data_IF_543504183176
#
_entry.id   IF_543504183176
#
_cell.length_a   1.000
_cell.length_b   1.000
_cell.length_c   1.000
_cell.angle_alpha   90.00
_cell.angle_beta   90.00
_cell.angle_gamma   90.00
#
_symmetry.space_group_name_H-M   'P 1'
#
loop_
_entity.id
_entity.type
_entity.pdbx_description
1 polymer ?
#
# COMPACT_ATOMS: atom_id res chain seq x y z
N UNK A 1 4.58 -21.51 -22.93
CA UNK A 1 4.66 -21.38 -21.34
C UNK A 1 5.20 -20.83 -20.91
N UNK A 2 5.12 -19.69 -19.84
CA UNK A 2 5.22 -18.50 -19.16
C UNK A 2 6.58 -19.74 -18.28
N UNK A 3 7.49 -20.28 -18.06
CA UNK A 3 8.36 -20.06 -17.07
C UNK A 3 8.25 -19.60 -15.99
N UNK A 4 7.99 -18.10 -15.81
CA UNK A 4 7.59 -17.26 -14.47
C UNK A 4 6.49 -17.80 -14.21
N UNK A 5 5.46 -18.56 -14.65
CA UNK A 5 4.15 -19.18 -13.51
C UNK A 5 4.80 -20.13 -12.68
N UNK A 6 5.69 -20.43 -12.23
CA UNK A 6 6.23 -22.01 -11.68
C UNK A 6 5.82 -21.16 -10.40
N UNK A 7 4.91 -22.28 -9.54
CA UNK A 7 5.14 -22.17 -8.28
C UNK A 7 6.39 -22.92 -7.38
N UNK A 8 7.41 -22.21 -7.23
CA UNK A 8 8.44 -22.64 -6.34
C UNK A 8 7.36 -22.91 -4.94
N UNK A 9 8.32 -24.55 -4.50
CA UNK A 9 7.72 -24.77 -3.37
C UNK A 9 9.02 -24.39 -2.22
N UNK A 10 9.79 -23.99 -3.26
CA UNK A 10 10.91 -23.62 -2.36
C UNK A 10 10.78 -22.75 -1.37
N UNK A 11 11.84 -22.77 -0.30
CA UNK A 11 11.72 -21.85 1.00
C UNK A 11 10.05 -21.93 1.90
N UNK A 12 9.42 -22.64 1.40
CA UNK A 12 8.04 -22.08 2.69
C UNK A 12 8.08 -23.16 3.48
N UNK A 13 8.79 -24.57 3.56
CA UNK A 13 9.05 -25.17 4.34
C UNK A 13 10.03 -24.87 5.83
N UNK A 14 10.99 -23.37 5.18
CA UNK A 14 11.79 -22.89 6.25
C UNK A 14 10.98 -21.77 7.19
N UNK A 15 9.66 -21.37 6.80
CA UNK A 15 8.82 -20.12 7.37
C UNK A 15 8.38 -20.70 8.83
N UNK A 16 9.28 -19.94 9.63
CA UNK A 16 8.85 -20.09 10.88
C UNK A 16 7.88 -18.80 11.64
N UNK A 17 6.66 -18.92 11.85
CA UNK A 17 5.58 -18.03 12.05
C UNK A 17 6.33 -16.66 12.82
N UNK A 18 6.80 -15.87 12.92
CA UNK A 18 6.98 -14.30 12.97
C UNK A 18 8.66 -14.13 13.36
N UNK A 19 9.50 -14.62 12.69
CA UNK A 19 10.70 -13.43 12.79
C UNK A 19 10.60 -12.55 11.98
N UNK A 20 10.96 -11.06 12.28
CA UNK A 20 11.27 -10.11 11.44
C UNK A 20 12.74 -10.48 11.36
N UNK A 21 12.85 -11.45 10.97
CA UNK A 21 14.69 -12.12 10.67
C UNK A 21 15.65 -12.28 12.24
N UNK A 22 14.64 -12.68 13.33
CA UNK A 22 15.36 -12.84 14.22
C UNK A 22 15.34 -12.38 16.14
N UNK A 23 14.64 -11.61 16.05
CA UNK A 23 13.81 -10.74 17.01
C UNK A 23 12.81 -10.59 17.39
N UNK A 24 12.43 -10.81 18.65
CA UNK A 24 10.79 -9.98 18.96
C UNK A 24 10.31 -9.03 17.79
N UNK A 25 8.96 -8.75 17.79
CA UNK A 25 8.81 -7.65 16.11
C UNK A 25 8.47 -6.60 17.00
N UNK A 26 8.24 -6.56 18.06
CA UNK A 26 8.56 -4.83 19.00
C UNK A 26 9.60 -4.62 18.93
N UNK A 27 10.90 -5.39 19.52
CA UNK A 27 12.07 -4.75 19.27
C UNK A 27 12.35 -4.73 18.13
N UNK A 28 12.09 -5.17 16.88
CA UNK A 28 12.74 -4.60 15.48
C UNK A 28 12.40 -3.33 15.31
N UNK A 29 10.73 -3.36 15.46
CA UNK A 29 10.26 -2.07 14.99
C UNK A 29 10.61 -0.70 15.86
N UNK A 30 11.24 -0.82 17.47
CA UNK A 30 11.43 0.21 17.83
C UNK A 30 12.95 0.57 17.74
N UNK A 31 13.42 -0.48 17.56
CA UNK A 31 15.12 0.15 17.51
C UNK A 31 14.90 0.51 15.95
N UNK A 32 14.56 0.18 14.51
CA UNK A 32 14.69 0.71 13.43
C UNK A 32 13.22 2.29 14.19
N UNK A 33 12.50 2.64 15.12
CA UNK A 33 12.04 3.61 15.26
C UNK A 33 12.79 4.88 15.74
N UNK A 34 13.79 4.24 16.71
CA UNK A 34 15.07 4.75 17.48
C UNK A 34 16.00 5.21 16.61
N UNK A 35 16.39 4.25 15.66
CA UNK A 35 17.52 4.82 13.93
C UNK A 35 17.02 5.65 13.29
N UNK A 36 15.51 5.94 13.35
CA UNK A 36 14.72 6.42 12.20
C UNK A 36 15.30 8.17 13.02
N UNK A 37 14.50 8.22 14.21
CA UNK A 37 14.78 9.43 15.04
C UNK A 37 15.78 9.68 15.02
N UNK A 38 16.91 8.99 15.20
CA UNK A 38 18.46 9.84 15.33
C UNK A 38 19.38 10.36 13.72
N UNK A 39 18.70 9.60 12.77
CA UNK A 39 18.91 9.98 11.81
C UNK A 39 17.93 11.21 11.02
N UNK A 40 16.76 11.33 11.44
CA UNK A 40 15.96 12.88 10.91
C UNK A 40 16.51 14.24 11.78
N UNK A 41 16.83 13.37 13.39
CA UNK A 41 17.00 14.83 13.90
C UNK A 41 18.78 15.23 13.51
N UNK A 42 19.84 14.54 12.92
CA UNK A 42 20.68 14.81 12.72
C UNK A 42 20.65 16.01 11.36
N UNK A 43 20.02 15.31 10.06
CA UNK A 43 19.80 15.92 9.18
C UNK A 43 18.44 17.00 9.06
N UNK A 44 18.23 17.18 9.78
CA UNK A 44 16.71 18.64 10.48
C UNK A 44 17.90 19.18 11.09
N UNK A 45 18.93 19.22 11.64
CA UNK A 45 20.08 20.40 11.70
C UNK A 45 20.51 20.80 10.61
N UNK A 46 20.71 20.36 9.68
CA UNK A 46 21.39 20.87 8.81
C UNK A 46 20.84 21.66 7.69
N UNK A 47 21.22 22.62 7.04
CA UNK A 47 21.20 23.12 5.99
C UNK A 47 20.73 22.16 4.72
N UNK A 48 20.14 21.56 3.40
CA UNK A 48 18.96 22.66 3.26
C UNK A 48 17.64 21.82 4.11
N UNK A 49 18.00 20.77 5.06
CA UNK A 49 16.71 19.78 5.65
C UNK A 49 16.18 20.43 6.34
N UNK A 50 16.73 21.76 6.86
CA UNK A 50 15.89 22.58 7.91
C UNK A 50 14.46 22.68 7.13
N UNK A 51 14.66 23.13 6.32
CA UNK A 51 13.35 24.05 5.46
C UNK A 51 13.38 22.84 3.81
N UNK A 52 12.61 21.87 3.55
CA UNK A 52 12.77 21.09 2.56
C UNK A 52 11.16 20.37 2.73
N UNK A 53 10.14 20.96 1.45
CA UNK A 53 9.15 20.45 1.27
C UNK A 53 8.93 19.22 0.82
N UNK A 54 9.57 18.49 0.06
CA UNK A 54 10.01 16.89 -0.50
C UNK A 54 10.66 16.27 0.31
N UNK A 55 11.57 16.89 1.35
CA UNK A 55 11.89 16.17 2.19
C UNK A 55 11.25 15.92 3.43
N UNK A 56 10.29 16.68 4.05
CA UNK A 56 8.87 16.26 4.64
C UNK A 56 8.13 15.53 3.75
N UNK A 57 7.66 15.65 2.60
CA UNK A 57 6.63 14.93 1.66
C UNK A 57 6.87 13.59 1.86
N UNK A 58 8.46 13.41 1.65
CA UNK A 58 9.18 11.89 1.06
C UNK A 58 10.07 11.24 1.73
N UNK A 59 10.13 12.04 2.87
CA UNK A 59 10.91 10.83 4.35
C UNK A 59 9.99 11.11 5.54
N UNK A 60 9.65 12.23 6.21
CA UNK A 60 9.41 12.82 7.58
C UNK A 60 7.86 12.67 7.75
N UNK A 61 7.10 12.62 6.74
CA UNK A 61 5.53 12.18 6.53
C UNK A 61 5.53 10.75 6.97
N UNK A 62 6.60 9.96 5.93
CA UNK A 62 6.42 8.11 6.92
C UNK A 62 6.72 8.02 7.86
N UNK A 63 7.84 8.79 8.80
CA UNK A 63 8.69 9.12 9.66
C UNK A 63 7.34 8.85 11.19
N UNK A 64 6.10 10.11 10.74
CA UNK A 64 5.36 10.36 11.67
C UNK A 64 4.39 8.95 11.55
N UNK A 65 3.94 8.81 10.29
CA UNK A 65 2.50 7.74 10.21
C UNK A 65 3.63 6.80 10.71
N UNK A 66 4.68 6.37 11.04
CA UNK A 66 5.05 4.86 11.51
C UNK A 66 5.04 5.03 12.96
N UNK A 67 5.48 6.49 14.05
CA UNK A 67 5.14 6.67 15.05
C UNK A 67 3.60 6.71 15.21
N UNK A 68 2.82 7.05 14.47
CA UNK A 68 1.34 7.09 14.56
C UNK A 68 1.11 5.11 14.60
N UNK A 69 1.16 4.51 13.77
CA UNK A 69 1.14 3.31 13.94
C UNK A 69 1.71 2.44 15.12
N UNK A 70 2.88 3.17 15.55
CA UNK A 70 3.34 2.26 16.67
C UNK A 70 2.33 2.59 17.99
N UNK A 71 2.26 4.13 18.27
CA UNK A 71 1.60 4.21 19.09
C UNK A 71 0.29 3.40 19.05
N UNK A 72 -0.20 3.13 17.84
CA UNK A 72 -1.77 2.37 17.95
C UNK A 72 -1.10 0.86 18.56
N UNK A 73 -0.13 0.44 18.27
CA UNK A 73 0.32 -1.18 18.45
C UNK A 73 0.58 -1.21 19.83
N UNK A 74 1.25 -0.22 20.64
CA UNK A 74 2.03 -0.20 21.72
C UNK A 74 1.17 0.37 22.82
N UNK A 75 0.60 1.36 22.79
CA UNK A 75 -0.17 2.60 23.54
C UNK A 75 1.15 3.74 24.25
N UNK A 76 2.30 3.00 24.14
CA UNK A 76 3.74 4.20 24.69
C UNK A 76 3.42 5.31 24.03
N UNK A 77 3.11 6.15 24.91
CA UNK A 77 3.34 7.74 24.48
C UNK A 77 4.71 8.44 23.94
N UNK A 78 5.77 7.38 23.94
CA UNK A 78 7.08 8.00 23.66
C UNK A 78 6.64 7.96 22.15
N UNK A 79 5.75 7.35 21.17
CA UNK A 79 5.28 7.34 19.80
C UNK A 79 5.23 8.74 19.21
N UNK A 80 3.53 8.53 20.26
CA UNK A 80 3.04 10.11 19.87
C UNK A 80 3.74 11.41 20.53
N UNK A 81 4.65 11.44 21.29
CA UNK A 81 5.34 12.69 21.63
C UNK A 81 6.32 12.81 20.41
N UNK A 82 6.80 11.62 20.13
CA UNK A 82 7.64 12.00 18.55
C UNK A 82 7.30 12.66 17.46
N UNK A 83 5.55 12.10 17.37
CA UNK A 83 4.93 12.20 15.80
C UNK A 83 4.91 13.96 16.33
N UNK A 84 4.46 14.22 17.42
CA UNK A 84 4.08 15.27 18.29
C UNK A 84 5.63 16.26 17.78
N UNK A 85 6.53 16.32 17.87
CA UNK A 85 7.42 16.93 18.35
C UNK A 85 7.83 17.30 16.35
N UNK A 86 7.32 16.24 15.52
CA UNK A 86 7.81 16.35 13.85
C UNK A 86 6.93 16.93 13.37
N UNK A 87 5.58 16.77 13.99
CA UNK A 87 4.37 17.78 13.34
C UNK A 87 4.74 19.21 13.99
N UNK A 88 4.97 19.57 15.22
CA UNK A 88 5.23 20.87 15.18
C UNK A 88 6.45 21.58 14.56
N UNK A 89 7.14 20.58 14.03
CA UNK A 89 8.45 21.33 12.90
C UNK A 89 8.13 21.41 11.76
N UNK A 90 7.10 20.98 10.88
CA UNK A 90 6.45 21.29 9.63
C UNK A 90 5.63 22.27 9.90
N UNK A 91 4.34 22.43 11.25
CA UNK A 91 3.92 23.31 11.11
C UNK A 91 4.17 24.87 11.35
N UNK A 92 5.30 24.91 12.16
CA UNK A 92 6.47 25.85 12.38
C UNK A 92 6.84 26.43 11.00
N UNK A 93 7.02 25.62 9.82
CA UNK A 93 7.42 26.06 8.45
C UNK A 93 6.17 26.04 7.64
N UNK A 94 5.12 25.95 7.98
CA UNK A 94 4.02 26.94 6.82
C UNK A 94 3.76 27.33 6.57
N UNK A 95 4.26 28.44 6.72
CA UNK A 95 4.07 29.74 6.25
C UNK A 95 5.46 30.73 6.11
N UNK A 96 6.76 29.81 5.56
CA UNK A 96 8.02 30.94 5.46
C UNK A 96 7.90 31.96 4.88
N UNK A 97 7.28 32.03 3.73
CA UNK A 97 7.08 33.29 2.84
C UNK A 97 6.27 34.33 3.48
N UNK A 98 5.57 34.43 4.39
CA UNK A 98 5.02 35.22 5.42
C UNK A 98 3.78 35.18 4.64
N UNK A 99 3.42 35.21 3.44
CA UNK A 99 2.04 35.33 3.04
C UNK A 99 0.46 35.06 3.76
N UNK A 100 0.75 34.38 4.75
CA UNK A 100 -0.77 34.64 5.54
C UNK A 100 -1.21 33.09 5.61
N UNK A 101 -0.94 32.70 4.23
CA UNK A 101 -1.70 31.37 3.79
C UNK A 101 -0.48 30.26 3.91
N UNK A 102 -0.56 29.16 4.64
CA UNK A 102 -0.38 27.75 5.28
C UNK A 102 0.21 26.93 3.84
N UNK A 103 1.07 26.86 3.38
CA UNK A 103 1.82 25.63 2.76
C UNK A 103 3.12 25.51 2.57
N UNK A 104 3.96 23.88 1.92
CA UNK A 104 4.69 23.75 1.87
C UNK A 104 5.43 23.66 0.58
N UNK A 105 5.39 25.17 -0.08
CA UNK A 105 6.18 25.19 -1.24
C UNK A 105 7.79 25.34 -1.38
N UNK A 106 8.18 24.95 -2.46
CA UNK A 106 9.67 25.30 -2.71
C UNK A 106 10.07 27.14 -3.44
N UNK A 107 9.78 28.16 -2.64
CA UNK A 107 9.36 29.17 -3.01
C UNK A 107 10.86 29.48 -3.59
N UNK A 108 11.96 29.66 -3.29
CA UNK A 108 13.34 30.09 -3.63
C UNK A 108 14.59 29.19 -3.11
N UNK A 109 15.33 29.48 -3.57
CA UNK A 109 16.80 28.70 -2.81
C UNK A 109 17.06 28.95 -1.23
N UNK A 110 16.25 30.00 -0.24
CA UNK A 110 16.26 30.04 1.11
C UNK A 110 15.14 29.68 1.52
N UNK A 111 13.85 29.59 0.54
CA UNK A 111 12.96 28.40 1.13
C UNK A 111 12.71 27.58 0.23
N UNK A 112 13.93 26.68 0.20
CA UNK A 112 13.16 25.27 -0.15
C UNK A 112 14.64 24.85 -1.02
N UNK A 113 14.34 23.65 -2.13
CA UNK A 113 15.20 23.14 -2.24
C UNK A 113 16.23 23.66 -4.03
N UNK A 114 17.38 23.89 -3.71
CA UNK A 114 17.90 24.95 -5.58
C UNK A 114 17.94 23.62 -6.69
N UNK A 115 17.84 22.31 -6.38
CA UNK A 115 18.08 20.84 -7.10
C UNK A 115 16.63 19.90 -7.24
N UNK A 116 15.62 19.80 -6.56
CA UNK A 116 14.43 18.79 -6.00
C UNK A 116 13.79 18.56 -7.45
N UNK A 117 14.24 17.41 -8.06
CA UNK A 117 13.08 17.03 -9.78
C UNK A 117 11.77 16.99 -9.60
N UNK A 118 11.16 16.30 -8.04
CA UNK A 118 10.05 16.62 -7.86
C UNK A 118 9.60 18.36 -7.47
N UNK A 119 10.21 19.25 -7.28
CA UNK A 119 9.77 20.61 -6.13
C UNK A 119 11.31 21.47 -7.28
N UNK A 120 11.00 22.23 -8.22
CA UNK A 120 11.81 23.02 -9.29
C UNK A 120 11.23 24.24 -8.32
N UNK A 121 12.71 25.07 -7.97
CA UNK A 121 12.40 26.38 -7.24
C UNK A 121 11.82 27.10 -8.00
N UNK A 122 10.67 28.13 -7.47
CA UNK A 122 9.51 28.67 -7.61
C UNK A 122 8.44 27.75 -8.18
N UNK A 123 8.53 26.93 -7.18
CA UNK A 123 6.72 25.96 -7.15
C UNK A 123 6.67 26.64 -5.62
N UNK A 124 5.00 27.56 -5.68
CA UNK A 124 4.52 28.14 -4.91
C UNK A 124 3.31 26.59 -4.47
N UNK A 125 3.60 25.34 -4.33
CA UNK A 125 3.04 24.41 -3.40
C UNK A 125 2.72 23.51 -4.52
N UNK A 126 2.75 22.18 -4.27
CA UNK A 126 1.94 20.92 -5.28
C UNK A 126 1.21 20.59 -3.95
N UNK A 127 0.01 19.82 -4.62
CA UNK A 127 -0.82 19.81 -3.86
C UNK A 127 -0.71 18.31 -3.46
N UNK A 128 0.06 17.45 -3.71
CA UNK A 128 1.02 16.06 -3.86
C UNK A 128 1.65 16.08 -2.58
N UNK A 129 2.09 17.44 -1.87
CA UNK A 129 3.28 17.44 -0.77
C UNK A 129 2.70 18.32 0.24
N UNK A 130 1.47 19.03 -0.07
CA UNK A 130 0.88 19.86 1.02
C UNK A 130 -0.22 18.40 1.67
N UNK A 131 -1.16 17.60 0.39
CA UNK A 131 -1.70 16.52 0.98
C UNK A 131 -0.77 15.45 2.22
N UNK A 132 0.39 14.88 1.22
CA UNK A 132 0.79 13.67 2.31
C UNK A 132 1.30 14.44 3.92
N UNK A 133 1.60 15.56 3.90
CA UNK A 133 2.50 16.41 5.05
C UNK A 133 1.19 16.60 5.85
N UNK A 134 -0.13 17.05 5.24
CA UNK A 134 -0.88 17.06 6.17
C UNK A 134 -1.81 15.69 6.39
N UNK A 135 -1.91 14.60 5.92
CA UNK A 135 -2.33 12.94 5.90
C UNK A 135 -1.41 13.25 7.66
N UNK A 136 0.24 13.23 7.76
CA UNK A 136 0.53 12.99 8.26
C UNK A 136 0.49 13.90 9.94
N UNK A 137 0.26 15.29 9.43
CA UNK A 137 -0.36 16.21 10.83
C UNK A 137 -1.80 15.64 11.80
N UNK A 138 -2.74 15.58 10.25
CA UNK A 138 -4.11 14.89 11.11
C UNK A 138 -4.32 13.41 11.28
N UNK A 139 -3.47 12.53 11.00
CA UNK A 139 -3.37 11.64 11.77
C UNK A 139 -2.90 11.67 13.12
N UNK A 140 -1.87 12.28 12.99
CA UNK A 140 -1.20 12.86 14.56
C UNK A 140 -2.44 13.76 15.01
N UNK A 141 -3.15 14.14 14.70
CA UNK A 141 -4.11 15.31 15.50
C UNK A 141 -5.45 14.12 15.53
N UNK A 142 -5.58 13.21 14.92
CA UNK A 142 -6.94 12.23 15.18
C UNK A 142 -6.49 11.15 16.28
N UNK A 143 -4.75 11.01 16.67
CA UNK A 143 -4.35 10.06 17.73
C UNK A 143 -4.55 10.83 18.69
N UNK A 144 -4.51 12.09 19.05
CA UNK A 144 -4.50 12.91 20.28
C UNK A 144 -5.81 13.06 20.67
N UNK A 145 -6.71 13.03 19.61
CA UNK A 145 -8.00 12.99 19.70
C UNK A 145 -9.01 11.60 20.34
N UNK A 146 -8.20 10.74 20.10
CA UNK A 146 -8.53 9.11 20.78
C UNK A 146 -9.43 8.64 19.41
N UNK A 147 -9.32 9.08 18.44
CA UNK A 147 -9.72 8.37 17.36
C UNK A 147 -9.35 7.51 16.85
N UNK A 148 -8.48 6.81 17.14
CA UNK A 148 -7.97 5.44 17.01
C UNK A 148 -8.13 4.17 18.23
N UNK A 149 -9.15 4.55 19.20
CA UNK A 149 -9.70 4.05 20.10
C UNK A 149 -8.67 3.98 21.36
N UNK A 150 -7.75 4.75 21.28
CA UNK A 150 -6.85 5.48 22.75
C UNK A 150 -7.47 6.26 23.50
N UNK A 151 -7.65 6.45 24.58
CA UNK A 151 -7.93 7.98 25.53
C UNK A 151 -7.24 9.12 24.70
N UNK A 152 -8.01 9.97 24.93
CA UNK A 152 -7.46 11.51 24.28
C UNK A 152 -6.76 11.86 24.81
N UNK A 153 -5.49 12.32 24.48
CA UNK A 153 -4.26 12.99 24.82
C UNK A 153 -4.33 14.46 25.29
N UNK A 154 -5.12 14.68 26.44
CA UNK A 154 -5.51 15.92 26.72
C UNK A 154 -4.26 17.40 26.83
N UNK A 155 -3.51 16.71 27.27
CA UNK A 155 -2.43 17.79 27.32
C UNK A 155 -1.42 18.32 26.04
N UNK A 156 -2.23 17.87 24.72
CA UNK A 156 -1.92 17.56 23.43
C UNK A 156 -3.12 18.34 22.44
N UNK A 157 -4.23 19.05 23.43
CA UNK A 157 -5.52 19.37 22.75
C UNK A 157 -5.29 21.09 22.02
N UNK A 158 -4.29 21.50 22.70
CA UNK A 158 -4.18 22.82 22.08
C UNK A 158 -3.13 22.67 20.52
N UNK A 159 -2.30 21.72 20.98
CA UNK A 159 -1.59 21.13 19.76
C UNK A 159 -2.23 21.09 18.63
N UNK A 160 -3.18 19.57 19.03
CA UNK A 160 -4.12 19.33 17.92
C UNK A 160 -4.84 20.15 16.87
N UNK A 161 -5.82 21.44 18.10
CA UNK A 161 -6.70 22.31 17.58
C UNK A 161 -5.61 23.27 16.71
N UNK A 162 -4.64 23.76 16.79
CA UNK A 162 -3.53 24.57 15.89
C UNK A 162 -3.76 23.36 14.25
N UNK A 163 -3.29 22.36 14.36
CA UNK A 163 -3.28 21.13 13.77
C UNK A 163 -4.02 21.45 12.90
N UNK A 164 -4.94 21.14 13.48
CA UNK A 164 -6.60 21.25 12.53
C UNK A 164 -6.70 22.60 11.72
N UNK A 165 -6.43 23.56 12.47
CA UNK A 165 -6.36 24.93 11.80
C UNK A 165 -5.92 25.29 10.81
N UNK A 166 -4.28 24.93 10.40
CA UNK A 166 -3.59 25.11 9.73
C UNK A 166 -3.84 24.10 8.55
N UNK A 167 -4.03 23.33 8.73
CA UNK A 167 -4.30 22.08 7.63
C UNK A 167 -5.55 22.60 7.23
N UNK A 168 -6.82 23.18 7.87
CA UNK A 168 -7.75 23.71 7.29
C UNK A 168 -7.46 24.62 6.29
N UNK A 169 -6.86 25.84 6.55
CA UNK A 169 -6.12 26.94 6.02
C UNK A 169 -5.50 26.31 4.57
N UNK A 170 -4.54 25.45 4.44
CA UNK A 170 -4.20 24.70 3.38
C UNK A 170 -5.31 24.04 2.56
N UNK A 171 -6.05 23.36 2.98
CA UNK A 171 -7.08 22.60 2.06
C UNK A 171 -8.17 23.30 1.64
N UNK A 172 -8.19 24.98 2.43
CA UNK A 172 -8.75 25.70 1.78
C UNK A 172 -8.51 26.50 0.39
N UNK A 173 -6.83 26.29 0.77
CA UNK A 173 -6.24 27.17 -0.08
C UNK A 173 -6.07 26.14 -1.73
N UNK A 174 -6.80 25.20 -1.37
CA UNK A 174 -6.55 23.98 -2.97
C UNK A 174 -7.70 24.05 -3.17
N UNK A 175 -8.96 24.58 -2.73
CA UNK A 175 -10.52 24.76 -3.09
C UNK A 175 -10.94 25.77 -4.69
N UNK A 176 -9.23 26.48 -4.36
CA UNK A 176 -9.64 27.80 -5.43
C UNK A 176 -8.84 26.95 -6.72
N UNK A 177 -7.95 25.88 -6.45
CA UNK A 177 -7.50 24.96 -8.11
C UNK A 177 -7.83 23.73 -7.96
N UNK A 178 -9.38 24.22 -8.74
CA UNK A 178 -10.52 22.72 -8.75
C UNK A 178 -10.41 23.10 -9.92
N UNK A 179 -10.93 21.87 -10.51
CA UNK A 179 -11.61 21.80 -12.43
C UNK A 179 -12.92 20.72 -11.33
N UNK A 180 -14.68 21.35 -11.86
CA UNK A 180 -15.58 20.82 -11.64
C UNK A 180 -15.76 20.04 -13.45
N UNK A 181 -15.58 18.80 -13.38
CA UNK A 181 -16.46 18.12 -14.54
C UNK A 181 -17.92 17.69 -14.62
N UNK A 182 -18.71 17.78 -13.73
CA UNK A 182 -20.60 17.32 -13.39
C UNK A 182 -20.44 18.11 -12.06
N UNK A 183 -21.27 17.59 -11.70
CA UNK A 183 -22.04 18.02 -10.18
C UNK A 183 -21.25 17.09 -9.02
N UNK A 184 -21.01 16.09 -9.98
CA UNK A 184 -20.13 14.72 -8.82
C UNK A 184 -19.03 14.35 -9.08
N UNK A 185 -18.60 14.60 -10.13
CA UNK A 185 -16.94 14.60 -10.20
C UNK A 185 -15.93 16.01 -10.75
N UNK A 186 -14.98 15.85 -10.26
CA UNK A 186 -14.21 16.98 -10.78
C UNK A 186 -12.74 16.48 -9.99
N UNK A 187 -11.48 17.25 -9.81
CA UNK A 187 -9.86 17.00 -9.24
C UNK A 187 -9.07 18.42 -9.21
N UNK A 188 -8.09 18.23 -8.11
CA UNK A 188 -7.46 19.28 -7.72
C UNK A 188 -6.59 19.24 -8.70
N UNK A 189 -6.25 20.53 -9.14
CA UNK A 189 -4.89 20.46 -9.59
C UNK A 189 -3.73 20.30 -8.98
N UNK A 190 -2.74 20.03 -9.92
CA UNK A 190 -1.25 18.96 -9.01
C UNK A 190 -0.56 20.20 -8.96
N UNK A 191 -0.49 21.32 -9.33
CA UNK A 191 0.03 22.45 -9.25
C UNK A 191 -1.06 23.98 -9.25
N UNK A 192 -0.75 25.76 -8.37
CA UNK A 192 -1.48 26.52 -8.50
C UNK A 192 -1.34 27.14 -10.17
N UNK A 193 -1.00 26.36 -11.05
CA UNK A 193 -0.75 27.06 -12.11
C UNK A 193 -1.71 26.52 -13.68
N UNK A 194 -2.34 27.84 -14.43
CA UNK A 194 -3.47 26.92 -15.23
C UNK A 194 -3.47 26.01 -15.95
N UNK A 195 -2.19 25.91 -16.17
CA UNK A 195 -2.02 24.31 -17.09
C UNK A 195 -2.48 22.93 -16.24
N UNK A 196 -2.18 23.32 -14.74
CA UNK A 196 -2.68 22.03 -14.66
C UNK A 196 -4.42 21.96 -14.57
N UNK A 197 -5.00 22.64 -14.53
CA UNK A 197 -6.05 22.18 -15.02
C UNK A 197 -6.88 21.19 -16.33
N UNK A 198 -5.75 20.87 -16.78
CA UNK A 198 -6.32 19.94 -18.31
C UNK A 198 -6.78 18.61 -17.61
N UNK A 199 -6.11 18.31 -16.50
CA UNK A 199 -6.39 16.92 -16.03
C UNK A 199 -5.76 16.23 -14.58
N UNK A 200 -6.98 15.61 -14.23
CA UNK A 200 -6.28 15.46 -12.51
C UNK A 200 -5.07 14.03 -12.63
N UNK A 201 -4.06 14.20 -11.71
CA UNK A 201 -3.41 13.02 -11.21
C UNK A 201 -3.85 12.25 -9.77
N UNK A 202 -4.16 11.07 -9.86
CA UNK A 202 -4.88 10.67 -9.31
C UNK A 202 -4.13 10.61 -7.76
N UNK A 203 -2.87 10.18 -7.67
CA UNK A 203 -2.01 9.85 -6.09
C UNK A 203 -1.43 11.35 -6.18
N UNK A 204 -1.82 12.39 -6.62
CA UNK A 204 -1.55 13.81 -6.12
C UNK A 204 -2.98 14.36 -5.24
N UNK A 205 -4.01 14.06 -6.25
CA UNK A 205 -5.11 14.94 -5.34
C UNK A 205 -5.74 13.89 -4.22
N UNK A 206 -5.35 12.59 -4.47
CA UNK A 206 -5.69 11.77 -3.73
C UNK A 206 -5.52 12.03 -1.89
N UNK A 207 -3.76 12.08 -2.08
CA UNK A 207 -2.83 12.69 -0.81
C UNK A 207 -4.14 14.03 -0.11
N UNK A 208 -4.28 15.47 -1.29
CA UNK A 208 -5.43 16.03 -0.28
C UNK A 208 -6.82 15.67 0.28
N UNK A 209 -7.58 15.08 -0.68
CA UNK A 209 -8.75 14.19 -0.16
C UNK A 209 -8.50 13.12 0.74
N UNK A 210 -7.78 12.86 1.04
CA UNK A 210 -7.40 11.75 2.36
C UNK A 210 -7.02 12.83 3.67
N UNK A 211 -6.47 13.96 3.43
CA UNK A 211 -6.12 14.82 4.36
C UNK A 211 -7.73 15.52 4.81
N UNK A 212 -8.57 15.97 3.79
CA UNK A 212 -9.64 16.39 3.86
C UNK A 212 -11.12 15.62 4.44
N UNK A 213 -10.59 14.02 4.26
CA UNK A 213 -11.56 13.16 4.67
C UNK A 213 -11.18 12.99 6.63
N UNK A 214 -9.70 12.92 7.04
CA UNK A 214 -9.49 12.86 8.42
C UNK A 214 -9.48 14.17 8.86
N UNK A 215 -9.87 15.36 8.44
CA UNK A 215 -10.37 16.31 9.25
C UNK A 215 -11.95 16.84 8.86
N UNK A 216 -12.50 15.53 8.50
CA UNK A 216 -14.53 15.14 8.37
C UNK A 216 -14.27 14.59 9.70
N UNK A 217 -13.48 14.02 10.09
CA UNK A 217 -13.72 12.82 11.01
C UNK A 217 -13.04 13.78 11.93
N UNK A 218 -12.30 14.42 12.21
CA UNK A 218 -12.27 15.56 13.39
C UNK A 218 -13.43 16.47 14.03
N UNK A 219 -13.70 16.71 12.61
CA UNK A 219 -14.36 18.83 12.65
C UNK A 219 -15.77 18.32 12.58
N UNK A 220 -16.08 16.86 12.24
CA UNK A 220 -17.63 16.71 11.63
C UNK A 220 -18.37 17.56 10.54
N UNK A 221 -17.51 18.37 10.04
CA UNK A 221 -17.98 19.55 8.90
C UNK A 221 -18.08 18.72 8.01
N UNK A 222 -19.13 18.48 6.91
CA UNK A 222 -19.26 17.64 5.70
C UNK A 222 -19.14 18.66 4.50
N UNK A 223 -18.73 19.76 4.57
CA UNK A 223 -18.06 20.59 3.61
C UNK A 223 -16.40 19.98 3.23
N UNK A 224 -15.77 19.56 4.27
CA UNK A 224 -14.61 17.96 4.03
C UNK A 224 -14.77 17.23 3.07
N UNK A 225 -16.20 16.51 2.76
CA UNK A 225 -16.41 15.58 1.92
C UNK A 225 -16.80 15.67 0.26
N UNK A 226 -17.15 16.96 0.47
CA UNK A 226 -17.50 17.23 -1.38
C UNK A 226 -16.49 17.06 -2.11
N UNK A 227 -15.62 17.86 -1.90
CA UNK A 227 -14.35 17.36 -2.71
C UNK A 227 -13.77 15.85 -3.00
N UNK A 228 -13.39 15.17 -2.18
CA UNK A 228 -13.03 13.57 -1.82
C UNK A 228 -14.20 12.59 -2.25
N UNK A 229 -15.74 13.61 -2.52
CA UNK A 229 -16.44 12.11 -3.13
C UNK A 229 -16.33 12.65 -4.92
N UNK A 230 -16.05 13.50 -5.06
CA UNK A 230 -16.23 14.20 -6.80
C UNK A 230 -14.44 13.74 -7.16
N UNK A 231 -13.69 13.83 -6.40
CA UNK A 231 -12.69 13.10 -6.71
C UNK A 231 -12.14 11.01 -6.88
N UNK A 232 -13.22 10.80 -5.99
CA UNK A 232 -13.52 9.54 -5.92
C UNK A 232 -14.09 9.29 -7.23
N UNK A 233 -15.14 9.35 -7.53
CA UNK A 233 -16.46 9.07 -8.53
C UNK A 233 -15.30 9.40 -10.16
N UNK A 234 -14.24 10.58 -10.08
CA UNK A 234 -13.51 10.54 -11.20
C UNK A 234 -12.53 9.28 -11.09
N UNK A 235 -11.34 9.21 -10.03
CA UNK A 235 -11.22 7.97 -10.08
C UNK A 235 -11.87 6.81 -10.52
N UNK A 236 -12.87 6.57 -9.97
CA UNK A 236 -13.56 5.47 -10.05
C UNK A 236 -13.46 5.27 -11.44
N UNK A 237 -14.08 6.34 -12.45
CA UNK A 237 -14.20 6.11 -14.02
C UNK A 237 -13.11 6.11 -14.79
N UNK A 238 -11.72 6.21 -14.09
CA UNK A 238 -10.55 6.08 -14.58
C UNK A 238 -10.01 4.85 -14.54
N UNK A 239 -10.95 4.00 -13.91
CA UNK A 239 -10.50 2.39 -13.54
C UNK A 239 -11.16 1.24 -15.14
N UNK A 240 -9.89 0.63 -14.89
CA UNK A 240 -9.85 -0.24 -15.94
C UNK A 240 -10.69 -1.43 -15.51
N UNK A 241 -11.66 -2.52 -15.65
CA UNK A 241 -12.14 -3.49 -15.31
C UNK A 241 -10.94 -5.07 -15.64
N UNK A 242 -10.49 -5.81 -15.69
CA UNK A 242 -10.20 -7.23 -15.95
C UNK A 242 -10.67 -8.15 -15.85
N UNK A 243 -11.80 -9.23 -16.68
CA UNK A 243 -12.50 -9.87 -16.38
C UNK A 243 -12.11 -10.90 -16.16
N UNK A 244 -11.08 -11.24 -16.84
CA UNK A 244 -9.74 -12.13 -16.48
C UNK A 244 -8.95 -12.63 -14.97
N UNK A 245 -8.71 -11.47 -14.99
CA UNK A 245 -8.11 -11.39 -13.51
C UNK A 245 -8.62 -10.72 -12.11
N UNK A 246 -10.12 -10.46 -12.32
CA UNK A 246 -11.03 -10.00 -11.65
C UNK A 246 -10.26 -8.71 -11.01
N UNK A 247 -10.09 -7.68 -11.30
CA UNK A 247 -8.81 -6.47 -10.96
C UNK A 247 -9.05 -5.33 -11.85
N UNK A 248 -8.44 -4.44 -11.35
CA UNK A 248 -8.27 -3.15 -11.63
C UNK A 248 -6.81 -2.43 -12.43
N UNK A 249 -7.11 -1.92 -13.55
CA UNK A 249 -6.48 -0.93 -14.14
C UNK A 249 -6.23 0.19 -14.07
N UNK A 250 -4.88 1.26 -13.88
CA UNK A 250 -5.34 2.73 -14.15
C UNK A 250 -4.06 3.30 -14.42
N UNK A 251 -4.07 4.59 -14.90
CA UNK A 251 -2.87 5.73 -15.08
C UNK A 251 -2.45 5.89 -14.30
N UNK A 252 -1.83 7.07 -14.50
CA UNK A 252 -0.83 7.70 -13.72
C UNK A 252 -1.74 8.79 -13.40
N UNK A 253 -2.17 9.69 -14.48
CA UNK A 253 -3.42 10.81 -15.19
C UNK A 253 -4.33 9.62 -15.91
N UNK A 254 -5.60 10.54 -15.52
CA UNK A 254 -6.58 10.71 -16.45
C UNK A 254 -6.90 11.71 -17.01
N UNK A 255 -6.89 11.96 -18.55
CA UNK A 255 -7.79 12.85 -19.44
C UNK A 255 -8.93 12.77 -20.49
N UNK A 256 -9.85 11.37 -20.18
CA UNK A 256 -10.61 11.09 -20.64
C UNK A 256 -10.55 9.69 -21.67
N UNK A 257 -11.50 9.21 -21.66
CA UNK A 257 -11.23 7.92 -22.36
C UNK A 257 -10.98 8.18 -23.76
N UNK A 258 -10.70 9.02 -24.51
CA UNK A 258 -10.13 9.51 -26.19
C UNK A 258 -8.72 9.94 -25.98
N UNK A 259 -8.13 10.34 -24.59
CA UNK A 259 -6.98 10.89 -24.32
C UNK A 259 -6.12 10.04 -23.38
N UNK A 260 -5.21 9.06 -23.89
CA UNK A 260 -4.27 8.42 -23.02
C UNK A 260 -3.11 9.28 -22.96
N UNK A 261 -3.10 9.09 -21.56
CA UNK A 261 -1.79 9.68 -21.38
C UNK A 261 -0.95 8.20 -21.15
N UNK A 262 0.06 8.00 -21.73
CA UNK A 262 1.00 7.11 -22.23
C UNK A 262 1.40 6.49 -20.93
N UNK A 263 1.48 6.74 -19.52
CA UNK A 263 2.38 6.37 -18.67
C UNK A 263 1.16 5.54 -17.39
N UNK A 264 1.39 3.88 -17.37
CA UNK A 264 1.06 3.24 -16.10
C UNK A 264 1.08 3.84 -14.68
N UNK A 265 0.41 3.47 -14.04
CA UNK A 265 0.82 3.85 -12.88
C UNK A 265 1.85 3.11 -12.19
N UNK A 266 2.78 3.58 -11.27
CA UNK A 266 4.08 3.02 -10.42
C UNK A 266 3.28 2.44 -8.76
N UNK A 267 3.83 0.71 -8.94
CA UNK A 267 2.76 0.64 -7.45
C UNK A 267 3.65 1.44 -6.36
N UNK A 268 4.18 2.19 -6.67
CA UNK A 268 4.76 3.09 -5.40
C UNK A 268 3.90 4.34 -4.87
N UNK A 269 3.27 5.12 -5.97
CA UNK A 269 2.45 6.19 -6.01
C UNK A 269 1.22 5.63 -6.45
N UNK A 270 0.93 4.11 -6.86
CA UNK A 270 -0.33 3.49 -7.13
C UNK A 270 -0.48 3.12 -5.77
N UNK A 271 -0.01 3.05 -4.85
CA UNK A 271 -0.22 2.85 -3.15
C UNK A 271 -1.09 3.92 -2.27
N UNK A 272 -0.63 5.37 -3.28
CA UNK A 272 -1.34 6.60 -2.41
C UNK A 272 -3.12 6.28 -3.14
N UNK A 273 -3.23 6.06 -4.40
CA UNK A 273 -4.67 5.70 -5.01
C UNK A 273 -5.16 4.53 -4.51
N UNK A 274 -4.53 3.56 -4.04
CA UNK A 274 -5.20 2.79 -3.20
C UNK A 274 -5.83 3.23 -2.12
N UNK A 275 -4.79 3.61 -1.08
CA UNK A 275 -5.21 4.62 0.01
C UNK A 275 -6.28 5.22 -0.24
N UNK A 276 -6.53 6.39 -1.25
CA UNK A 276 -7.76 7.38 -0.88
C UNK A 276 -8.58 6.11 -1.44
N UNK A 277 -8.60 5.14 -2.18
CA UNK A 277 -9.79 4.47 -2.66
C UNK A 277 -10.17 3.51 -0.80
N UNK A 278 -9.05 3.27 -0.41
CA UNK A 278 -9.92 2.52 1.20
C UNK A 278 -10.14 3.19 1.97
N UNK A 279 -10.11 4.61 1.78
CA UNK A 279 -10.35 5.70 3.13
C UNK A 279 -11.86 6.01 2.87
N UNK A 280 -12.04 5.89 1.79
CA UNK A 280 -13.43 6.33 1.01
C UNK A 280 -14.41 4.71 1.23
N UNK A 281 -13.99 3.58 0.88
CA UNK A 281 -14.60 2.37 1.56
C UNK A 281 -15.26 2.65 2.71
N UNK A 282 -14.08 2.94 3.50
CA UNK A 282 -14.22 2.40 5.30
C UNK A 282 -15.02 3.50 5.63
N UNK A 283 -15.23 4.87 4.66
CA UNK A 283 -16.48 5.55 5.29
C UNK A 283 -17.62 5.63 4.75
N UNK A 284 -17.79 4.29 3.96
CA UNK A 284 -19.28 4.25 3.15
C UNK A 284 -19.24 5.02 2.13
N UNK A 285 -18.16 5.68 1.54
CA UNK A 285 -18.77 6.43 0.51
C UNK A 285 -18.71 5.89 -1.16
N UNK A 286 -17.86 5.93 -1.91
CA UNK A 286 -17.97 5.69 -3.60
C UNK A 286 -17.77 4.27 -3.90
N UNK A 287 -16.44 3.80 -3.20
CA UNK A 287 -16.05 2.39 -3.43
C UNK A 287 -16.76 1.30 -2.12
N UNK A 288 -16.99 0.21 -2.74
CA UNK A 288 -17.30 -0.56 -1.99
C UNK A 288 -16.38 -1.84 -1.80
N UNK A 289 -16.81 -3.20 -1.29
CA UNK A 289 -15.81 -4.09 -1.19
C UNK A 289 -15.62 -5.31 -2.49
N UNK A 290 -16.74 -5.01 -3.60
CA UNK A 290 -15.90 -5.58 -4.46
C UNK A 290 -14.98 -4.60 -5.03
N UNK A 291 -15.11 -3.48 -5.28
CA UNK A 291 -13.67 -2.55 -5.29
C UNK A 291 -12.41 -3.08 -5.23
N UNK A 292 -12.25 -2.72 -3.74
CA UNK A 292 -10.79 -3.33 -2.49
C UNK A 292 -10.92 -4.87 -2.78
N UNK A 293 -11.51 -5.69 -3.05
CA UNK A 293 -10.91 -7.48 -3.50
C UNK A 293 -10.56 -6.93 -4.59
N UNK A 294 -11.37 -5.98 -6.36
CA UNK A 294 -10.16 -6.37 -7.39
C UNK A 294 -8.64 -5.17 -7.14
N UNK A 295 -8.98 -4.31 -6.32
CA UNK A 295 -7.47 -3.16 -6.08
C UNK A 295 -6.72 -4.58 -5.56
N UNK A 296 -6.94 -5.50 -4.46
CA UNK A 296 -5.91 -6.58 -4.14
C UNK A 296 -5.30 -7.54 -4.94
N UNK A 297 -6.36 -7.86 -5.85
CA UNK A 297 -6.26 -8.75 -6.80
C UNK A 297 -5.26 -8.27 -8.04
N UNK A 298 -5.23 -6.59 -8.44
CA UNK A 298 -3.65 -6.11 -8.93
C UNK A 298 -2.39 -6.75 -8.47
N UNK A 299 -2.52 -6.37 -6.99
CA UNK A 299 -1.54 -6.78 -6.43
C UNK A 299 -1.04 -8.43 -6.62
N UNK A 300 -1.60 -9.14 -6.19
CA UNK A 300 -1.27 -10.30 -6.31
C UNK A 300 -2.00 -11.14 -7.73
N UNK A 301 -2.76 -10.98 -8.66
CA UNK A 301 -2.54 -11.48 -9.94
C UNK A 301 -1.94 -10.62 -10.88
N UNK A 302 -1.56 -9.84 -10.79
CA UNK A 302 -0.57 -8.90 -12.10
C UNK A 302 0.73 -8.65 -11.70
N UNK A 303 1.09 -7.88 -10.48
CA UNK A 303 2.39 -7.38 -10.46
C UNK A 303 3.18 -8.28 -8.70
N UNK A 304 2.75 -9.08 -8.79
CA UNK A 304 3.43 -9.91 -7.97
C UNK A 304 3.45 -11.26 -8.81
N UNK A 305 4.75 -11.26 -8.52
CA UNK A 305 5.29 -12.49 -9.44
C UNK A 305 5.80 -13.76 -8.92
N UNK A 306 6.06 -14.84 -9.04
CA UNK A 306 6.55 -15.75 -8.23
C UNK A 306 7.30 -16.74 -9.31
N UNK A 307 8.71 -16.91 -9.26
CA UNK A 307 9.45 -17.93 -10.11
C UNK A 307 10.53 -19.09 -9.42
N UNK A 308 10.53 -19.55 -10.16
CA UNK A 308 11.77 -20.88 -9.74
C UNK A 308 13.03 -20.04 -9.15
N UNK A 309 13.15 -19.10 -9.52
CA UNK A 309 14.21 -18.07 -9.34
C UNK A 309 14.26 -17.04 -8.22
N UNK A 310 13.09 -16.63 -7.85
CA UNK A 310 12.68 -15.86 -6.61
C UNK A 310 11.30 -15.29 -6.58
N UNK A 311 11.49 -14.18 -5.86
CA UNK A 311 9.98 -13.17 -5.97
C UNK A 311 10.18 -11.98 -6.74
N UNK A 312 9.24 -11.32 -7.23
CA UNK A 312 9.87 -10.46 -8.02
C UNK A 312 8.47 -9.84 -7.95
N UNK A 313 8.46 -8.20 -7.95
CA UNK A 313 7.29 -7.51 -7.83
C UNK A 313 7.63 -6.45 -9.66
N UNK A 314 6.30 -6.32 -10.15
CA UNK A 314 6.42 -5.50 -11.26
C UNK A 314 6.64 -4.04 -10.40
N UNK A 315 6.90 -2.73 -11.33
CA UNK A 315 7.34 -1.54 -10.57
C UNK A 315 6.00 -0.80 -11.10
N UNK A 316 5.01 -1.13 -11.86
CA UNK A 316 4.32 -0.43 -12.14
C UNK A 316 2.78 -1.28 -12.59
N UNK A 317 1.65 -1.26 -11.95
CA UNK A 317 0.35 -2.05 -11.74
C UNK A 317 -0.20 -2.73 -12.59
N UNK A 318 0.18 -2.40 -14.01
CA UNK A 318 0.28 -3.79 -14.74
C UNK A 318 1.29 -4.66 -15.15
N UNK A 319 2.13 -5.22 -13.97
CA UNK A 319 3.17 -6.17 -13.79
C UNK A 319 4.79 -5.68 -14.40
N UNK A 320 4.28 -4.50 -15.63
CA UNK A 320 5.74 -4.64 -16.14
C UNK A 320 7.35 -3.47 -15.14
N UNK A 321 8.24 -3.72 -15.69
CA UNK A 321 9.64 -3.36 -14.57
C UNK A 321 9.50 -4.35 -13.73
N UNK A 322 10.62 -3.76 -12.84
CA UNK A 322 11.36 -5.06 -11.72
C UNK A 322 11.42 -3.96 -10.55
N UNK A 323 10.86 -4.20 -8.91
CA UNK A 323 11.23 -3.79 -8.13
C UNK A 323 11.62 -4.57 -7.32
N UNK A 324 12.29 -4.34 -6.25
CA UNK A 324 13.20 -4.92 -4.84
C UNK A 324 12.59 -4.77 -3.49
N UNK A 325 11.63 -3.58 -3.95
CA UNK A 325 11.08 -3.46 -2.56
C UNK A 325 9.67 -3.30 -2.27
N UNK A 326 8.83 -3.88 -1.31
CA UNK A 326 7.64 -3.94 -1.41
C UNK A 326 7.27 -2.37 -0.60
N UNK A 327 5.76 -2.37 -1.81
CA UNK A 327 4.87 -1.08 -1.54
C UNK A 327 4.06 -0.90 -0.05
N UNK A 328 4.58 0.54 0.34
CA UNK A 328 3.45 0.48 1.70
C UNK A 328 2.18 1.05 0.87
N UNK A 329 1.04 1.12 2.19
CA UNK A 329 -0.24 1.33 2.56
C UNK A 329 -1.10 -0.01 1.59
N UNK A 330 -0.36 -0.70 0.38
CA UNK A 330 -1.18 -1.56 -0.33
C UNK A 330 -1.47 -2.97 1.24
N UNK A 331 -0.27 -2.89 2.19
CA UNK A 331 -1.22 -3.57 3.21
C UNK A 331 -2.52 -4.00 3.82
N UNK A 332 -3.32 -2.36 3.57
CA UNK A 332 -4.41 -2.33 4.17
C UNK A 332 -5.69 -2.69 3.39
N UNK A 333 -5.04 -3.32 2.33
CA UNK A 333 -6.13 -4.60 1.37
C UNK A 333 -6.19 -6.12 2.42
N UNK A 334 -4.82 -6.22 2.96
CA UNK A 334 -5.46 -7.88 3.15
C UNK A 334 -6.27 -8.57 3.77
N UNK A 335 -7.32 -7.18 4.47
CA UNK A 335 -8.71 -7.76 4.80
C UNK A 335 -9.43 -8.44 3.91
N UNK A 336 -8.88 -8.00 2.55
CA UNK A 336 -10.00 -8.49 1.14
C UNK A 336 -9.18 -9.57 0.78
N UNK A 337 -8.00 -9.88 1.09
CA UNK A 337 -7.25 -10.90 0.36
C UNK A 337 -5.80 -10.97 1.18
N UNK A 338 -6.05 -11.87 1.95
CA UNK A 338 -4.40 -12.27 3.28
C UNK A 338 -3.26 -12.44 2.47
N UNK A 339 -3.38 -12.77 0.95
CA UNK A 339 -2.10 -13.05 0.24
C UNK A 339 -1.16 -12.16 0.30
N UNK A 340 -1.88 -11.03 0.12
CA UNK A 340 -1.05 -9.96 -0.16
C UNK A 340 -0.28 -9.32 1.48
N UNK A 341 -1.09 -9.57 2.30
CA UNK A 341 0.14 -9.50 3.59
C UNK A 341 1.17 -10.45 3.68
N UNK A 342 1.23 -11.88 2.89
CA UNK A 342 2.04 -12.73 3.35
C UNK A 342 3.13 -12.71 2.61
N UNK A 343 2.59 -12.13 1.78
CA UNK A 343 3.39 -11.99 0.41
C UNK A 343 4.29 -10.46 0.43
N UNK A 344 4.01 -9.55 1.27
CA UNK A 344 4.80 -8.50 1.94
C UNK A 344 5.47 -8.80 2.89
N UNK A 345 5.14 -9.81 3.75
CA UNK A 345 5.79 -10.57 5.13
C UNK A 345 7.16 -10.85 4.58
N UNK A 346 6.70 -12.19 3.37
CA UNK A 346 7.95 -12.58 2.74
C UNK A 346 8.65 -11.65 2.40
N UNK A 347 8.68 -10.54 1.22
CA UNK A 347 9.35 -9.42 0.71
C UNK A 347 10.35 -8.92 2.10
N UNK A 348 9.94 -8.32 2.79
CA UNK A 348 10.23 -7.61 4.15
C UNK A 348 11.46 -8.11 4.68
N UNK A 349 10.89 -9.81 4.95
CA UNK A 349 11.87 -10.56 5.89
C UNK A 349 13.16 -10.82 4.63
N UNK A 350 12.69 -11.15 3.49
CA UNK A 350 14.55 -11.00 2.55
C UNK A 350 14.86 -9.70 2.58
N UNK A 351 14.36 -8.96 2.54
CA UNK A 351 15.10 -7.45 2.50
C UNK A 351 15.40 -7.18 3.76
N UNK A 352 15.06 -7.81 4.97
CA UNK A 352 15.68 -7.79 6.63
C UNK A 352 17.16 -8.89 6.31
N UNK A 353 17.10 -10.11 6.13
CA UNK A 353 17.79 -10.58 5.99
C UNK A 353 19.47 -10.35 5.29
N UNK A 354 18.97 -9.94 4.17
CA UNK A 354 19.63 -9.21 3.34
C UNK A 354 20.44 -8.01 3.63
N UNK A 355 19.97 -7.53 4.04
CA UNK A 355 20.09 -5.92 4.85
C UNK A 355 20.22 -6.12 6.82
N UNK A 356 21.16 -5.93 6.85
CA UNK A 356 21.67 -6.29 8.42
C UNK A 356 20.94 -4.99 9.13
N UNK A 357 20.23 -5.46 10.34
CA UNK A 357 18.82 -4.02 10.64
C UNK A 357 19.58 -2.92 11.26
N UNK A 358 20.36 -2.98 11.85
CA UNK A 358 21.72 -1.16 11.57
C UNK A 358 21.67 -0.51 10.68
N UNK A 359 21.40 -1.20 8.95
CA UNK A 359 21.40 -0.56 8.03
C UNK A 359 20.25 0.05 7.50
N UNK A 360 18.84 -0.63 8.11
CA UNK A 360 17.44 -0.52 8.03
C UNK A 360 16.54 0.35 8.63
N UNK A 361 16.79 1.96 8.27
CA UNK A 361 16.12 2.70 8.67
C UNK A 361 15.94 3.66 7.92
N UNK A 362 14.18 4.55 7.99
CA UNK A 362 14.07 5.58 7.34
C UNK A 362 12.58 5.56 7.69
N UNK A 363 11.96 6.77 7.25
CA UNK A 363 9.96 7.03 7.32
C UNK A 363 9.62 6.04 6.53
N UNK A 364 9.69 5.63 4.99
CA UNK A 364 9.06 4.78 4.58
C UNK A 364 9.90 3.30 4.85
N UNK A 365 10.40 2.96 5.38
CA UNK A 365 10.29 1.37 6.02
C UNK A 365 9.94 1.37 7.62
N UNK A 366 9.73 2.24 8.04
CA UNK A 366 9.11 2.30 9.65
C UNK A 366 8.16 2.31 8.84
N UNK A 367 7.37 3.13 8.47
CA UNK A 367 5.93 3.09 7.76
C UNK A 367 5.33 1.57 7.57
N UNK A 368 6.38 1.29 6.42
CA UNK A 368 6.24 -0.27 5.91
C UNK A 368 5.59 -1.41 7.45
N UNK A 369 7.30 -1.26 8.12
CA UNK A 369 6.68 -2.08 9.00
C UNK A 369 5.59 -2.10 10.07
N UNK A 370 5.21 -1.30 10.47
CA UNK A 370 4.15 -0.43 11.48
C UNK A 370 2.84 -1.45 10.66
N UNK A 371 2.82 -0.79 9.38
CA UNK A 371 1.97 -1.05 8.82
C UNK A 371 1.47 -2.98 8.46
N UNK A 372 2.17 -3.59 8.10
CA UNK A 372 2.68 -5.09 8.22
C UNK A 372 1.53 -5.75 9.94
N UNK A 373 2.19 -5.08 10.97
CA UNK A 373 2.11 -5.26 12.45
C UNK A 373 0.19 -4.79 12.19
N UNK A 374 -0.11 -4.18 12.13
CA UNK A 374 -1.27 -3.16 12.75
C UNK A 374 -2.45 -3.89 11.43
N UNK A 375 -1.95 -4.51 10.40
CA UNK A 375 -2.72 -5.06 9.40
C UNK A 375 -2.24 -6.31 9.48
N UNK A 376 -1.79 -6.89 10.35
CA UNK A 376 -1.70 -8.33 10.71
C UNK A 376 -2.40 -9.14 10.35
N UNK A 377 -3.12 -10.32 9.95
CA UNK A 377 -4.46 -11.01 9.70
C UNK A 377 -5.27 -11.48 10.81
N UNK A 378 -4.44 -11.99 11.99
CA UNK A 378 -4.35 -12.24 13.10
C UNK A 378 -5.44 -11.05 14.05
N UNK A 379 -5.17 -10.33 13.66
CA UNK A 379 -5.80 -8.94 14.24
C UNK A 379 -7.13 -8.39 13.69
N UNK A 380 -7.86 -8.88 12.70
CA UNK A 380 -8.69 -9.01 11.82
C UNK A 380 -9.91 -9.35 12.29
N UNK A 381 -10.71 -9.04 12.39
CA UNK A 381 -12.28 -9.25 13.60
C UNK A 381 -12.59 -10.26 12.09
N UNK A 382 -13.58 -11.55 12.18
CA UNK A 382 -13.69 -12.58 11.84
C UNK A 382 -12.30 -12.97 10.82
N UNK A 383 -10.97 -12.91 11.53
CA UNK A 383 -10.05 -13.70 10.53
C UNK A 383 -10.32 -15.32 10.23
N UNK A 384 -10.62 -15.73 11.50
CA UNK A 384 -10.77 -17.48 11.17
C UNK A 384 -11.64 -17.39 10.67
N UNK A 385 -12.66 -16.74 10.39
CA UNK A 385 -13.97 -17.20 8.72
C UNK A 385 -13.86 -17.65 7.82
N UNK A 386 -12.46 -16.10 7.69
CA UNK A 386 -11.98 -16.11 6.54
C UNK A 386 -10.91 -17.31 5.95
N UNK A 387 -10.39 -17.67 7.18
CA UNK A 387 -9.23 -19.09 7.08
C UNK A 387 -10.13 -20.39 6.74
N UNK A 388 -11.36 -20.23 7.25
CA UNK A 388 -12.34 -21.36 7.45
C UNK A 388 -12.62 -21.22 5.75
N UNK A 389 -12.64 -20.27 4.97
CA UNK A 389 -13.49 -20.40 3.80
C UNK A 389 -12.16 -20.54 2.75
N UNK A 390 -10.67 -20.51 3.00
CA UNK A 390 -9.90 -20.22 2.02
C UNK A 390 -9.28 -22.16 2.37
N UNK A 391 -9.24 -22.71 3.74
CA UNK A 391 -9.38 -24.14 3.53
C UNK A 391 -10.26 -24.80 2.83
N UNK A 392 -11.34 -24.31 2.97
CA UNK A 392 -12.13 -25.02 2.07
C UNK A 392 -11.85 -25.17 0.31
N UNK A 393 -11.87 -23.83 0.06
CA UNK A 393 -11.51 -23.08 -1.51
C UNK A 393 -9.92 -24.77 -1.63
N UNK A 394 -8.92 -24.54 -0.42
CA UNK A 394 -7.52 -25.30 -1.03
C UNK A 394 -8.32 -26.59 -0.84
N UNK A 395 -9.32 -27.37 -0.04
CA UNK A 395 -9.52 -28.71 -0.65
C UNK A 395 -10.46 -29.07 -1.96
N UNK A 396 -11.13 -27.37 -2.03
CA UNK A 396 -11.80 -28.25 -3.41
C UNK A 396 -10.83 -28.05 -4.37
N UNK A 397 -9.59 -27.31 -4.68
CA UNK A 397 -8.81 -27.52 -5.72
C UNK A 397 -8.16 -28.60 -5.83
N UNK A 398 -7.70 -28.77 -4.15
CA UNK A 398 -7.14 -30.22 -4.22
C UNK A 398 -7.96 -31.65 -4.74
N UNK A 399 -9.17 -31.69 -4.30
CA UNK A 399 -9.94 -32.68 -5.25
C UNK A 399 -9.45 -32.18 -6.36
N UNK A 400 -9.83 -31.96 -7.28
CA UNK A 400 -9.59 -31.42 -8.57
C UNK A 400 -8.27 -32.41 -9.27
N UNK A 401 -7.67 -32.76 -8.52
CA UNK A 401 -6.07 -33.28 -9.00
C UNK A 401 -6.20 -34.45 -9.92
N UNK A 402 -5.87 -34.18 -11.37
CA UNK A 402 -6.06 -36.16 -11.83
C UNK A 402 -5.46 -37.24 -11.23
N UNK A 403 -5.91 -38.46 -11.29
CA UNK A 403 -5.60 -39.70 -10.75
C UNK A 403 -4.05 -39.45 -11.33
N UNK A 404 -3.40 -39.16 -12.05
CA UNK A 404 -1.73 -39.72 -12.41
C UNK A 404 -1.06 -38.96 -11.87
N UNK A 405 -1.90 -37.74 -10.78
CA UNK A 405 -1.19 -37.31 -10.16
C UNK A 405 -1.48 -37.18 -8.44
N UNK A 406 -1.91 -38.39 -7.99
CA UNK A 406 -2.63 -38.69 -6.71
C UNK A 406 -1.21 -39.11 -5.93
N UNK A 407 -0.12 -38.99 -6.00
CA UNK A 407 1.11 -38.07 -5.18
C UNK A 407 1.15 -37.29 -4.90
N UNK A 408 0.83 -35.96 -5.42
CA UNK A 408 0.99 -34.66 -5.41
C UNK A 408 -0.18 -34.27 -4.28
N UNK A 409 -1.48 -35.22 -4.97
CA UNK A 409 -2.99 -35.21 -4.40
C UNK A 409 -2.88 -35.22 -3.13
N UNK A 410 -2.42 -36.69 -2.14
CA UNK A 410 -2.01 -36.96 -1.14
C UNK A 410 -0.98 -36.16 -0.20
N UNK A 411 -0.33 -35.50 -0.44
CA UNK A 411 0.74 -34.35 -0.41
C UNK A 411 -0.20 -33.06 0.21
N UNK A 412 -0.64 -32.94 -0.61
CA UNK A 412 -1.62 -31.33 -0.93
C UNK A 412 -2.72 -31.44 0.59
N UNK A 413 -3.46 -32.90 0.42
CA UNK A 413 -4.04 -33.19 1.49
C UNK A 413 -3.96 -33.23 3.00
N UNK A 414 -2.77 -33.78 2.76
CA UNK A 414 -2.35 -33.63 4.17
C UNK A 414 -1.73 -32.25 4.33
N UNK A 415 -1.42 -31.41 3.89
CA UNK A 415 -1.32 -29.60 4.35
C UNK A 415 -2.22 -29.39 4.22
N UNK A 416 -3.76 -29.46 3.25
CA UNK A 416 -5.31 -29.21 4.05
C UNK A 416 -5.27 -29.84 5.56
N UNK A 417 -4.98 -30.75 5.47
CA UNK A 417 -5.00 -31.16 7.30
C UNK A 417 -4.60 -30.30 8.10
N UNK A 418 -3.37 -30.07 7.96
CA UNK A 418 -2.58 -29.43 8.55
C UNK A 418 -2.60 -28.46 9.21
N UNK A 419 -3.22 -27.44 7.82
CA UNK A 419 -4.24 -26.12 8.31
C UNK A 419 -5.44 -26.08 9.45
N UNK A 420 -6.21 -27.02 8.63
CA UNK A 420 -7.68 -27.33 9.93
C UNK A 420 -7.25 -27.72 11.45
N UNK A 421 -6.00 -28.34 11.11
CA UNK A 421 -6.06 -29.13 12.88
C UNK A 421 -4.82 -27.58 13.40
N UNK A 422 -4.32 -26.59 12.82
CA UNK A 422 -3.93 -25.33 13.35
C UNK A 422 -4.17 -24.20 13.41
N UNK A 423 -5.79 -23.92 12.80
CA UNK A 423 -6.32 -22.82 12.66
C UNK A 423 -6.81 -22.03 14.06
N UNK A 424 -7.10 -23.02 14.98
CA UNK A 424 -7.38 -22.88 16.19
C UNK A 424 -6.34 -22.68 17.51
N UNK A 425 -5.00 -23.24 16.94
CA UNK A 425 -3.67 -23.05 17.88
C UNK A 425 -2.99 -21.72 17.35
N UNK A 426 -2.41 -21.18 15.94
CA UNK A 426 -1.79 -20.90 15.53
C UNK A 426 -2.33 -20.12 13.56
N UNK A 427 -3.08 -19.52 13.45
CA UNK A 427 -3.83 -19.19 12.50
C UNK A 427 -3.03 -18.70 11.34
N UNK A 428 -1.30 -18.23 11.62
CA UNK A 428 -0.49 -18.12 10.74
C UNK A 428 0.12 -19.38 10.32
N UNK A 429 0.16 -20.11 10.91
CA UNK A 429 0.49 -21.46 10.79
C UNK A 429 -0.89 -22.14 9.74
N UNK A 430 -1.80 -22.40 10.32
CA UNK A 430 -2.91 -22.74 9.27
C UNK A 430 -2.56 -22.13 8.29
N UNK A 431 -2.48 -20.58 7.67
CA UNK A 431 -2.20 -20.32 6.58
C UNK A 431 -1.16 -20.79 5.91
N UNK A 432 -0.04 -20.78 6.04
CA UNK A 432 1.16 -21.42 5.56
C UNK A 432 0.48 -22.77 4.90
N UNK A 433 0.55 -23.42 5.67
CA UNK A 433 -0.25 -25.13 4.91
C UNK A 433 -1.27 -24.69 4.11
N UNK A 434 -2.29 -23.26 4.19
CA UNK A 434 -2.75 -23.59 2.85
C UNK A 434 -2.36 -23.26 1.81
N UNK A 435 -1.62 -22.54 1.82
CA UNK A 435 -0.46 -21.83 0.68
C UNK A 435 0.15 -23.45 0.19
N UNK A 436 1.08 -23.86 1.42
CA UNK A 436 1.50 -25.13 1.15
C UNK A 436 1.09 -25.94 -0.48
N UNK A 437 -0.79 -26.56 0.06
CA UNK A 437 -1.86 -27.17 -0.63
C UNK A 437 -2.11 -26.71 -1.89
N UNK A 438 -1.91 -25.32 -2.02
CA UNK A 438 -2.17 -24.48 -2.91
C UNK A 438 -1.58 -24.79 -3.98
N UNK A 439 -0.50 -24.71 -4.03
CA UNK A 439 1.30 -24.58 -4.86
C UNK A 439 1.31 -26.23 -4.95
N UNK A 440 1.58 -27.09 -4.47
CA UNK A 440 1.67 -28.28 -4.37
C UNK A 440 0.34 -28.85 -5.49
N UNK A 441 -0.70 -28.40 -5.34
CA UNK A 441 -1.90 -28.30 -6.60
C UNK A 441 -1.85 -27.65 -7.53
N UNK A 442 -1.23 -26.47 -7.98
CA UNK A 442 -0.67 -26.18 -8.61
C UNK A 442 0.10 -26.25 -9.83
N UNK A 443 1.35 -26.74 -9.17
CA UNK A 443 2.19 -28.02 -9.69
C UNK A 443 1.84 -29.53 -10.53
N UNK A 444 0.80 -29.75 -9.44
CA UNK A 444 0.32 -31.01 -10.01
C UNK A 444 -0.35 -31.02 -11.02
N UNK A 445 -1.80 -29.59 -11.82
CA UNK A 445 -2.23 -29.33 -12.70
C UNK A 445 -1.18 -28.78 -13.54
N UNK A 446 -0.31 -28.42 -13.68
CA UNK A 446 0.84 -28.02 -14.49
C UNK A 446 1.47 -29.05 -15.08
N UNK A 447 1.90 -29.88 -14.62
CA UNK A 447 2.53 -31.67 -14.85
C UNK A 447 1.53 -31.95 -15.34
N UNK A 448 0.08 -31.92 -15.76
CA UNK A 448 -1.09 -33.11 -16.21
C UNK A 448 -1.21 -31.86 -17.12
N UNK A 449 -1.22 -30.54 -17.47
CA UNK A 449 -0.94 -29.79 -18.89
C UNK A 449 -0.04 -29.98 -19.98
N UNK A 450 1.39 -30.04 -18.91
CA UNK A 450 2.61 -30.44 -19.88
C UNK A 450 2.17 -32.24 -20.58
N UNK A 451 1.95 -33.25 -19.84
CA UNK A 451 1.71 -34.32 -19.90
C UNK A 451 0.52 -34.63 -21.17
N UNK A 452 -0.64 -34.10 -21.20
CA UNK A 452 -1.39 -33.83 -21.95
C UNK A 452 -0.54 -33.35 -23.65
N UNK A 453 -0.41 -32.47 -23.69
CA UNK A 453 0.31 -31.89 -24.71
C UNK A 453 1.27 -32.34 -25.10
N UNK A 454 2.44 -33.15 -24.52
CA UNK A 454 3.28 -34.02 -24.93
C UNK A 454 2.80 -35.31 -25.32
N UNK A 455 1.56 -35.76 -25.11
CA UNK A 455 1.13 -36.97 -25.48
C UNK A 455 0.09 -36.77 -26.68
N UNK A 456 -0.52 -35.50 -26.55
CA UNK A 456 -1.38 -34.83 -27.82
C UNK A 456 -0.17 -34.75 -28.89
N UNK A 457 1.30 -33.97 -28.70
CA UNK A 457 2.49 -34.09 -29.90
C UNK A 457 2.64 -35.76 -30.25
N UNK A 458 2.81 -36.06 -29.32
CA UNK A 458 3.23 -37.92 -29.75
C UNK A 458 2.23 -38.39 -30.94
N UNK A 459 0.93 -38.32 -30.32
CA UNK A 459 -0.13 -38.78 -31.20
C UNK A 459 0.17 -38.29 -32.57
N UNK A 460 0.12 -36.92 -32.55
CA UNK A 460 0.21 -36.27 -33.81
C UNK A 460 1.06 -36.61 -34.78
N UNK A 461 2.78 -36.93 -33.98
CA UNK A 461 3.59 -37.23 -34.44
C UNK A 461 3.40 -38.72 -35.38
N UNK A 462 3.09 -39.65 -34.47
CA UNK A 462 2.53 -41.08 -34.77
C UNK A 462 1.73 -40.95 -35.74
N UNK A 463 0.10 -40.20 -36.19
CA UNK A 463 -0.46 -39.98 -36.63
C UNK A 463 0.13 -39.59 -38.54
N UNK A 464 0.66 -38.57 -38.18
CA UNK A 464 1.31 -38.34 -39.88
C UNK A 464 2.51 -39.24 -39.97
N UNK A 465 3.35 -39.88 -39.37
CA UNK A 465 4.16 -40.75 -39.81
C UNK A 465 3.33 -41.69 -39.78
N UNK A 466 2.38 -42.71 -39.97
CA UNK A 466 1.44 -43.38 -40.49
C UNK A 466 0.68 -43.26 -41.97
N UNK A 467 0.75 -41.91 -42.06
CA UNK A 467 0.05 -40.87 -43.23
C UNK A 467 1.34 -40.79 -44.35
N UNK A 468 2.34 -41.18 -43.63
CA UNK A 468 3.10 -41.18 -44.89
C UNK A 468 3.75 -42.44 -45.43
N UNK A 469 3.18 -43.89 -44.51
CA UNK A 469 3.58 -44.51 -44.82
C UNK A 469 2.88 -45.48 -45.94
N UNK A 470 1.61 -44.97 -45.65
CA UNK A 470 0.05 -45.46 -46.38
C UNK A 470 0.39 -43.96 -47.99
#
# INVERSE_FOLDING_TARGET
IDISVFPSIAGIDEIEPFPLAGLQPLFVLSYVANKTWEYYNERLSMQPYYYWPGYFAWNIHYEVRGYINLYRLTRDRLWLDRAVARVDHMINLSDVNGDGVPCWGNYNSTYGSPEGPYDPPGMDGSVVIDGVISIAVMETAAAINGLYGNEPAGEYREKAERYVEVVSKVVKRWWNYWTSLSSDEGYYWYSPKPEAADYGIINQFGAMCVAELILHDITGDDEYLVHPRMCANYFKRALRYLPDRDAYLWRYAYIGAEKNPDRMEDVGHGAMDVSFAFEMYRRGLVFNETDMVRFSNTYTNIFWKETPTGIFLGSHIDGSGTNDFPPILWVQLSRFNYRLWFNQWRLINKYLATRRLEKTYGGYVLQFLTEIMLYNPERVENFKRVMEQEIERARNVVAGIPLPFQPYRYMAEEEVRKAQESINKRILISFIHVEKSLRISSVASLLGTVTYLIVGAWAVACTLTLRKRS
#
